data_IF_067689905435
#
_entry.id   IF_067689905435
#
_cell.length_a   1.000
_cell.length_b   1.000
_cell.length_c   1.000
_cell.angle_alpha   90.00
_cell.angle_beta   90.00
_cell.angle_gamma   90.00
#
_symmetry.space_group_name_H-M   'P 1'
#
loop_
_entity.id
_entity.type
_entity.pdbx_description
1 polymer ?
#
# COMPACT_ATOMS: atom_id res chain seq x y z
N UNK A 1 42.12 80.53 79.33
CA UNK A 1 41.61 79.08 79.47
C UNK A 1 42.00 78.49 78.40
N UNK A 2 42.10 77.28 78.92
CA UNK A 2 43.44 76.31 77.98
C UNK A 2 43.11 75.99 77.13
N UNK A 3 44.15 76.04 75.95
CA UNK A 3 44.83 75.66 75.20
C UNK A 3 44.63 73.98 75.33
N UNK A 4 43.67 73.17 74.51
CA UNK A 4 43.24 71.97 74.32
C UNK A 4 44.12 71.43 73.23
N UNK A 5 45.60 71.48 73.21
CA UNK A 5 46.44 70.63 71.96
C UNK A 5 45.87 69.14 71.81
N UNK A 6 44.74 69.23 71.02
CA UNK A 6 44.60 67.71 70.31
C UNK A 6 45.61 66.88 69.77
N UNK A 7 46.61 66.49 70.53
CA UNK A 7 47.71 65.59 69.65
C UNK A 7 47.36 64.73 69.14
N UNK A 8 46.98 64.80 67.48
CA UNK A 8 46.94 63.77 66.45
C UNK A 8 47.23 62.39 66.79
N UNK A 9 46.79 61.23 66.76
CA UNK A 9 47.71 60.30 66.66
C UNK A 9 47.74 59.44 65.76
N UNK A 10 47.25 59.75 64.59
CA UNK A 10 47.55 59.82 62.59
C UNK A 10 47.13 61.18 61.75
N UNK A 11 47.06 60.92 60.93
CA UNK A 11 46.28 61.87 60.09
C UNK A 11 45.43 61.52 60.03
N UNK A 12 44.15 61.19 60.43
CA UNK A 12 42.99 60.31 60.54
C UNK A 12 42.48 60.08 61.76
N UNK A 13 43.06 60.09 62.95
CA UNK A 13 42.50 59.87 63.94
C UNK A 13 43.21 61.23 64.85
N UNK A 14 41.78 61.44 65.79
CA UNK A 14 42.45 62.67 67.13
C UNK A 14 42.19 61.66 68.42
N UNK A 15 43.08 62.33 69.54
CA UNK A 15 43.43 61.72 70.63
C UNK A 15 42.50 61.25 71.26
N UNK A 16 41.10 61.63 70.24
CA UNK A 16 39.73 61.13 71.46
C UNK A 16 38.91 59.76 70.46
N UNK A 17 40.22 59.06 69.50
CA UNK A 17 39.55 58.50 68.88
C UNK A 17 38.44 58.72 67.92
N UNK A 18 38.25 59.96 67.74
CA UNK A 18 37.43 60.17 66.54
C UNK A 18 38.21 60.07 64.95
N UNK A 19 37.59 60.21 64.09
CA UNK A 19 37.73 60.64 62.89
C UNK A 19 38.16 62.03 62.47
N UNK A 20 38.73 62.66 62.08
CA UNK A 20 39.20 63.88 61.51
C UNK A 20 39.19 64.13 59.71
N UNK A 21 38.16 64.96 59.70
CA UNK A 21 38.16 65.12 57.90
C UNK A 21 36.85 64.66 57.42
N UNK A 22 36.78 64.08 56.14
CA UNK A 22 36.41 63.20 55.62
C UNK A 22 36.69 61.59 55.70
N UNK A 23 36.77 61.07 56.58
CA UNK A 23 37.20 59.81 56.78
C UNK A 23 37.33 58.39 55.78
N UNK A 24 36.53 58.65 55.10
CA UNK A 24 36.48 57.93 53.84
C UNK A 24 37.62 58.14 52.91
N UNK A 25 37.93 59.16 52.69
CA UNK A 25 39.30 59.64 52.06
C UNK A 25 40.76 59.64 52.43
N UNK A 26 40.46 59.21 54.05
CA UNK A 26 42.30 59.19 54.15
C UNK A 26 43.20 57.99 53.75
N UNK A 27 44.15 58.46 52.97
CA UNK A 27 45.21 57.01 53.00
C UNK A 27 45.28 55.96 54.20
N UNK A 28 45.58 56.33 55.17
CA UNK A 28 46.14 55.83 56.12
C UNK A 28 44.96 54.54 56.65
N UNK A 29 43.44 54.32 55.93
CA UNK A 29 42.79 53.09 55.99
C UNK A 29 42.49 52.72 54.84
N UNK A 30 43.21 52.68 53.58
CA UNK A 30 43.34 52.32 52.47
C UNK A 30 44.17 51.02 52.19
N UNK A 31 45.47 50.80 53.42
CA UNK A 31 46.43 49.76 52.80
C UNK A 31 45.76 48.12 53.54
N UNK A 32 44.70 48.63 54.83
CA UNK A 32 43.82 47.27 55.22
C UNK A 32 42.73 47.49 54.52
N UNK A 33 41.84 48.34 53.57
CA UNK A 33 40.46 47.89 52.86
C UNK A 33 40.93 47.42 51.52
N UNK A 34 42.25 47.58 51.24
CA UNK A 34 42.91 46.96 50.10
C UNK A 34 43.07 45.53 49.92
N UNK A 35 43.58 45.15 51.17
CA UNK A 35 43.86 43.55 51.92
C UNK A 35 42.93 42.83 51.57
N UNK A 36 41.75 43.52 52.68
CA UNK A 36 40.41 42.51 52.65
C UNK A 36 40.01 42.61 51.51
N UNK A 37 39.86 43.55 50.06
CA UNK A 37 39.65 43.43 49.13
C UNK A 37 40.31 42.24 48.12
N UNK A 38 41.22 42.44 48.24
CA UNK A 38 42.22 41.29 47.88
C UNK A 38 41.73 40.16 48.08
N UNK A 39 41.97 39.35 49.56
CA UNK A 39 41.63 38.61 49.80
C UNK A 39 39.69 38.00 49.81
N UNK A 40 39.03 38.65 49.91
CA UNK A 40 37.65 38.56 49.30
C UNK A 40 37.80 38.34 47.48
N UNK A 41 38.20 38.89 46.75
CA UNK A 41 38.36 38.57 45.45
C UNK A 41 39.06 37.50 45.01
N UNK A 42 40.22 36.92 45.93
CA UNK A 42 40.44 35.81 45.82
C UNK A 42 40.05 34.75 46.37
N UNK A 43 38.93 34.92 47.11
CA UNK A 43 37.83 33.62 47.55
C UNK A 43 37.05 33.90 46.48
N UNK A 44 36.38 34.78 46.18
CA UNK A 44 35.08 35.09 45.14
C UNK A 44 35.88 34.10 43.45
N UNK A 45 36.95 34.40 43.10
CA UNK A 45 37.82 33.95 42.08
C UNK A 45 37.84 32.44 42.22
N UNK A 46 38.27 32.08 43.61
CA UNK A 46 38.61 30.58 43.77
C UNK A 46 36.67 29.96 43.58
N UNK A 47 35.76 30.75 44.32
CA UNK A 47 34.29 30.37 44.22
C UNK A 47 34.20 30.20 43.02
N UNK A 48 33.91 31.20 42.37
CA UNK A 48 33.93 31.11 40.51
C UNK A 48 34.46 30.34 39.88
N UNK A 49 35.55 29.99 39.70
CA UNK A 49 36.49 29.08 38.68
C UNK A 49 36.38 27.62 39.83
N UNK A 50 36.21 27.02 41.00
CA UNK A 50 36.43 25.63 41.13
C UNK A 50 34.72 25.39 41.02
N UNK A 51 34.14 26.02 41.37
CA UNK A 51 32.19 25.91 42.07
C UNK A 51 31.14 26.55 40.81
N UNK A 52 31.26 27.36 40.48
CA UNK A 52 30.10 28.20 39.91
C UNK A 52 30.25 27.79 38.32
N UNK A 53 31.34 27.93 37.77
CA UNK A 53 31.02 27.95 36.02
C UNK A 53 31.45 26.18 35.80
N UNK A 54 32.08 25.71 36.83
CA UNK A 54 31.99 23.98 36.29
C UNK A 54 30.34 23.33 36.35
N UNK A 55 29.96 23.85 37.21
CA UNK A 55 28.08 23.62 37.52
C UNK A 55 27.73 24.04 36.29
N UNK A 56 27.95 25.26 35.63
CA UNK A 56 27.31 26.07 34.03
C UNK A 56 27.56 25.17 33.28
N UNK A 57 29.02 24.83 33.24
CA UNK A 57 29.66 23.90 31.84
C UNK A 57 29.20 22.24 32.07
N UNK A 58 28.63 22.20 33.26
CA UNK A 58 28.17 20.65 33.33
C UNK A 58 26.63 20.48 32.85
N UNK A 59 25.82 21.71 32.80
CA UNK A 59 24.08 21.45 32.60
C UNK A 59 24.04 21.77 31.02
N UNK A 60 25.17 22.86 30.17
CA UNK A 60 25.91 23.41 29.25
C UNK A 60 25.78 22.01 28.75
N UNK A 61 26.73 20.88 28.77
CA UNK A 61 27.53 20.26 28.20
C UNK A 61 25.84 18.64 28.27
N UNK A 62 25.16 18.55 29.50
CA UNK A 62 24.06 17.85 29.44
C UNK A 62 22.90 18.17 28.26
N UNK A 63 23.09 19.57 28.44
CA UNK A 63 21.76 19.80 26.99
C UNK A 63 22.40 19.65 25.36
N UNK A 64 23.71 19.75 25.85
CA UNK A 64 24.25 19.97 24.38
C UNK A 64 24.15 17.79 24.06
N UNK A 65 24.61 17.91 24.92
CA UNK A 65 24.61 16.03 24.63
C UNK A 65 23.01 15.55 24.31
N UNK A 66 21.80 15.97 24.95
CA UNK A 66 21.12 15.18 24.68
C UNK A 66 20.50 16.17 23.31
N UNK A 67 20.57 17.00 22.96
CA UNK A 67 20.10 17.94 21.61
C UNK A 67 20.84 17.17 20.55
N UNK A 68 22.01 16.92 20.92
CA UNK A 68 23.03 15.83 19.67
C UNK A 68 21.97 14.62 19.66
N UNK A 69 22.05 14.11 20.93
CA UNK A 69 21.04 12.64 20.82
C UNK A 69 20.01 12.27 20.09
N UNK A 70 19.21 13.67 20.81
CA UNK A 70 17.65 13.36 20.04
C UNK A 70 17.83 14.20 18.19
N UNK A 71 18.84 14.58 18.10
CA UNK A 71 19.31 14.99 16.31
C UNK A 71 19.40 13.54 15.75
N UNK A 72 20.36 12.62 16.45
CA UNK A 72 20.93 11.40 15.71
C UNK A 72 19.70 10.94 15.68
N UNK A 73 19.15 10.68 17.30
CA UNK A 73 17.11 9.59 16.48
C UNK A 73 16.53 10.55 15.61
N UNK A 74 16.28 11.91 15.77
CA UNK A 74 15.23 11.83 14.52
C UNK A 74 16.27 11.69 13.04
N UNK A 75 17.66 11.44 12.97
CA UNK A 75 17.94 11.15 11.89
C UNK A 75 17.45 9.74 11.48
N UNK A 76 18.24 9.11 12.26
CA UNK A 76 18.23 7.29 12.21
C UNK A 76 16.91 6.97 12.19
N UNK A 77 15.75 7.69 12.72
CA UNK A 77 14.32 7.42 12.28
C UNK A 77 13.69 7.78 11.12
N UNK A 78 14.17 9.05 10.54
CA UNK A 78 13.76 9.74 9.21
C UNK A 78 14.65 8.49 8.32
N UNK A 79 15.88 8.09 8.34
CA UNK A 79 16.33 7.31 7.22
C UNK A 79 15.33 5.85 7.47
N UNK A 80 15.13 5.27 8.45
CA UNK A 80 14.23 4.39 9.05
C UNK A 80 13.28 4.17 7.57
N UNK A 81 12.27 5.53 7.93
CA UNK A 81 10.60 6.25 7.37
C UNK A 81 11.43 6.15 6.25
N UNK A 82 12.04 6.52 5.44
CA UNK A 82 12.67 6.72 3.83
C UNK A 82 13.00 5.48 3.45
N UNK A 83 13.68 4.45 4.13
CA UNK A 83 13.81 3.31 3.67
C UNK A 83 12.50 2.19 3.92
N UNK A 84 11.75 2.29 4.66
CA UNK A 84 10.91 2.05 5.08
C UNK A 84 9.57 2.17 3.75
N UNK A 85 9.41 3.64 3.16
CA UNK A 85 8.41 4.25 2.63
C UNK A 85 9.27 3.51 0.61
N UNK A 86 10.16 3.16 0.56
CA UNK A 86 10.80 2.93 -0.48
C UNK A 86 10.75 0.97 -0.64
N UNK A 87 10.69 0.29 0.28
CA UNK A 87 10.69 -1.17 0.73
C UNK A 87 8.74 -0.93 0.36
N UNK A 88 8.00 -0.11 1.04
CA UNK A 88 6.47 -0.11 0.72
C UNK A 88 6.11 -0.15 -1.40
N UNK A 89 6.57 1.05 -1.39
CA UNK A 89 6.66 1.60 -2.55
C UNK A 89 7.15 0.32 -3.63
N UNK A 90 8.19 -0.17 -3.69
CA UNK A 90 8.87 -1.77 -3.99
C UNK A 90 7.54 -2.75 -4.02
N UNK A 91 7.10 -2.99 -3.06
CA UNK A 91 6.81 -3.74 -2.50
C UNK A 91 5.10 -3.87 -3.12
N UNK A 92 4.33 -2.67 -3.32
CA UNK A 92 3.44 -2.58 -3.99
C UNK A 92 3.24 -2.81 -5.38
N UNK A 93 4.69 -2.20 -6.02
CA UNK A 93 4.63 -2.37 -6.96
C UNK A 93 4.91 -3.57 -7.84
N UNK A 94 5.85 -4.58 -7.23
CA UNK A 94 5.61 -6.18 -7.27
C UNK A 94 4.13 -6.55 -6.80
N UNK A 95 3.44 -6.14 -6.26
CA UNK A 95 2.38 -6.62 -5.47
C UNK A 95 1.25 -6.91 -7.25
N UNK A 96 1.37 -5.42 -7.91
CA UNK A 96 0.43 -4.84 -8.56
C UNK A 96 1.03 -5.66 -10.16
N UNK A 97 2.07 -5.95 -10.58
CA UNK A 97 2.96 -6.77 -11.33
C UNK A 97 2.53 -8.17 -11.33
N UNK A 98 2.50 -8.91 -10.44
CA UNK A 98 2.13 -10.16 -10.27
C UNK A 98 0.51 -10.52 -10.32
N UNK A 99 -0.52 -9.35 -9.92
CA UNK A 99 -1.57 -9.70 -10.01
C UNK A 99 -1.88 -9.31 -11.93
N UNK A 100 -1.17 -8.30 -12.36
CA UNK A 100 -1.20 -8.45 -13.79
C UNK A 100 -1.00 -9.50 -14.54
N UNK A 101 0.10 -10.24 -13.96
CA UNK A 101 0.63 -11.19 -14.39
C UNK A 101 -0.59 -12.41 -14.16
N UNK A 102 -1.29 -12.86 -12.82
CA UNK A 102 -2.24 -13.58 -13.13
C UNK A 102 -3.35 -13.47 -13.59
N UNK A 103 -3.84 -12.03 -13.44
CA UNK A 103 -4.96 -11.90 -14.56
C UNK A 103 -4.93 -12.04 -16.06
N UNK A 104 -3.36 -12.47 -16.73
CA UNK A 104 -3.07 -12.12 -18.32
C UNK A 104 -2.96 -14.25 -18.24
N UNK A 105 -2.85 -14.30 -17.30
CA UNK A 105 -2.13 -16.05 -17.48
C UNK A 105 -3.80 -16.58 -16.62
N UNK A 106 -4.66 -16.05 -16.12
CA UNK A 106 -5.95 -16.89 -15.92
C UNK A 106 -6.57 -16.43 -17.27
N UNK A 107 -6.79 -15.38 -18.03
CA UNK A 107 -7.30 -14.55 -19.58
C UNK A 107 -7.25 -15.59 -20.44
N UNK A 108 -5.74 -16.37 -20.76
CA UNK A 108 -5.17 -17.10 -21.58
C UNK A 108 -5.18 -18.84 -20.96
N UNK A 109 -5.83 -18.77 -19.97
CA UNK A 109 -6.41 -20.41 -19.40
C UNK A 109 -7.76 -20.82 -19.88
N UNK A 110 -8.50 -18.97 -19.44
CA UNK A 110 -9.75 -19.04 -19.75
C UNK A 110 -10.26 -19.13 -21.02
N UNK A 111 -9.26 -18.64 -22.34
CA UNK A 111 -9.97 -18.78 -23.60
C UNK A 111 -9.82 -20.13 -24.15
N UNK A 112 -8.19 -20.52 -23.63
CA UNK A 112 -8.01 -22.29 -24.15
C UNK A 112 -9.47 -22.94 -23.72
N UNK A 113 -9.50 -22.91 -21.98
CA UNK A 113 -10.42 -24.05 -21.99
C UNK A 113 -11.94 -23.54 -23.19
N UNK A 114 -12.33 -22.27 -23.34
CA UNK A 114 -13.16 -21.67 -23.98
C UNK A 114 -13.52 -22.26 -25.36
N UNK A 115 -11.98 -22.37 -26.27
CA UNK A 115 -12.09 -22.96 -27.38
C UNK A 115 -12.03 -24.00 -27.67
N UNK A 116 -11.28 -24.87 -26.78
CA UNK A 116 -11.90 -26.44 -26.50
C UNK A 116 -13.08 -26.67 -26.35
N UNK A 117 -13.56 -25.85 -25.19
CA UNK A 117 -15.42 -26.64 -25.34
C UNK A 117 -15.82 -26.18 -26.44
N UNK A 118 -15.46 -25.07 -26.96
CA UNK A 118 -16.52 -24.36 -28.70
C UNK A 118 -16.27 -25.72 -29.35
N UNK A 119 -14.62 -25.96 -29.78
CA UNK A 119 -14.35 -27.41 -30.79
C UNK A 119 -15.00 -28.57 -30.09
N UNK A 120 -15.36 -28.81 -28.75
CA UNK A 120 -15.92 -30.47 -28.30
C UNK A 120 -17.75 -30.15 -28.56
N UNK A 121 -17.98 -28.45 -28.67
CA UNK A 121 -19.64 -28.17 -29.40
C UNK A 121 -19.83 -28.28 -30.63
N UNK A 122 -18.71 -27.90 -30.79
CA UNK A 122 -19.27 -28.14 -33.01
C UNK A 122 -18.99 -29.13 -33.39
N UNK A 123 -18.59 -30.60 -32.89
CA UNK A 123 -18.22 -31.64 -33.39
C UNK A 123 -19.36 -32.83 -32.51
N UNK A 124 -19.97 -32.14 -31.71
CA UNK A 124 -21.32 -32.58 -30.78
C UNK A 124 -22.62 -32.48 -31.90
N UNK A 125 -22.36 -30.79 -32.25
CA UNK A 125 -23.73 -30.59 -32.88
C UNK A 125 -23.27 -30.94 -34.61
N UNK A 126 -22.05 -31.30 -34.95
CA UNK A 126 -22.05 -32.29 -36.42
C UNK A 126 -22.51 -33.56 -36.28
N UNK A 127 -22.24 -33.98 -35.53
CA UNK A 127 -22.71 -35.66 -35.16
C UNK A 127 -23.99 -35.46 -35.11
N UNK A 128 -24.66 -34.84 -34.10
CA UNK A 128 -26.32 -34.79 -34.15
C UNK A 128 -26.78 -34.32 -35.30
N UNK A 129 -26.22 -33.53 -35.87
CA UNK A 129 -26.92 -32.84 -37.22
C UNK A 129 -26.85 -34.25 -38.30
N UNK A 130 -25.68 -34.77 -38.42
CA UNK A 130 -25.70 -35.96 -39.50
C UNK A 130 -26.46 -37.12 -38.91
N UNK A 131 -26.89 -37.55 -37.80
CA UNK A 131 -27.24 -38.23 -37.40
C UNK A 131 -28.97 -37.84 -37.39
N UNK A 132 -29.61 -36.88 -37.43
CA UNK A 132 -31.26 -36.48 -37.49
C UNK A 132 -30.80 -36.28 -39.28
N UNK A 133 -29.74 -36.13 -40.06
CA UNK A 133 -29.93 -36.67 -41.81
C UNK A 133 -30.04 -37.70 -42.00
N UNK A 134 -29.59 -38.74 -41.40
CA UNK A 134 -29.79 -40.00 -41.74
C UNK A 134 -31.49 -40.36 -41.56
N UNK A 135 -31.72 -39.99 -40.04
CA UNK A 135 -33.14 -40.56 -39.63
C UNK A 135 -34.53 -39.58 -40.22
N UNK A 136 -34.14 -38.16 -40.75
CA UNK A 136 -34.82 -37.87 -42.18
C UNK A 136 -35.14 -38.59 -42.94
N UNK A 137 -33.31 -38.78 -43.78
CA UNK A 137 -33.69 -39.82 -44.69
C UNK A 137 -34.75 -40.99 -44.75
N UNK A 138 -34.30 -41.91 -43.83
CA UNK A 138 -34.93 -43.17 -43.35
C UNK A 138 -36.52 -42.56 -43.15
N UNK A 139 -36.98 -41.11 -42.37
CA UNK A 139 -38.41 -41.03 -42.75
C UNK A 139 -38.59 -40.48 -43.87
N UNK A 140 -38.02 -40.19 -44.92
CA UNK A 140 -38.51 -39.89 -46.16
C UNK A 140 -38.69 -41.36 -47.24
N UNK A 141 -38.10 -42.38 -46.93
CA UNK A 141 -37.36 -43.50 -47.62
C UNK A 141 -38.80 -44.24 -47.03
N UNK A 142 -39.19 -44.51 -45.72
CA UNK A 142 -40.42 -44.96 -45.33
C UNK A 142 -41.57 -44.27 -45.61
N UNK A 143 -41.51 -42.79 -45.39
CA UNK A 143 -42.80 -42.19 -46.35
C UNK A 143 -43.21 -42.42 -47.69
N UNK A 144 -42.08 -43.12 -48.40
CA UNK A 144 -42.07 -43.08 -49.91
C UNK A 144 -42.80 -44.38 -50.22
N UNK A 145 -42.62 -45.55 -49.23
CA UNK A 145 -43.17 -46.73 -49.31
C UNK A 145 -44.68 -46.45 -48.67
N UNK A 146 -44.69 -46.11 -47.98
CA UNK A 146 -46.07 -46.27 -47.27
C UNK A 146 -46.90 -44.99 -48.04
N UNK A 147 -46.71 -44.55 -48.71
CA UNK A 147 -47.19 -43.69 -50.13
C UNK A 147 -47.76 -44.86 -51.11
N UNK A 148 -46.82 -45.59 -51.38
CA UNK A 148 -47.07 -46.65 -53.08
C UNK A 148 -47.71 -47.27 -52.03
N UNK A 149 -48.09 -48.16 -50.80
CA UNK A 149 -48.75 -48.92 -50.25
C UNK A 149 -50.19 -48.04 -50.48
N UNK A 150 -50.33 -47.50 -49.92
CA UNK A 150 -51.79 -46.22 -50.11
C UNK A 150 -52.33 -46.22 -51.19
N UNK A 151 -51.45 -45.82 -52.01
CA UNK A 151 -51.67 -45.72 -53.15
C UNK A 151 -52.38 -47.13 -54.27
N UNK A 152 -51.52 -47.76 -53.81
CA UNK A 152 -52.15 -49.52 -54.58
C UNK A 152 -53.92 -49.51 -53.40
N UNK A 153 -53.80 -49.38 -52.75
CA UNK A 153 -55.07 -49.78 -52.30
C UNK A 153 -56.21 -48.98 -52.51
N UNK A 154 -55.88 -47.53 -52.65
CA UNK A 154 -56.83 -46.96 -53.09
C UNK A 154 -57.12 -46.74 -54.89
N UNK A 155 -55.89 -47.19 -55.70
CA UNK A 155 -56.53 -47.58 -57.08
C UNK A 155 -57.42 -48.72 -56.90
N UNK A 156 -57.04 -49.56 -56.17
CA UNK A 156 -57.93 -51.37 -56.17
C UNK A 156 -59.18 -51.06 -55.79
N UNK A 157 -59.32 -50.26 -54.63
CA UNK A 157 -60.60 -49.90 -54.00
C UNK A 157 -61.33 -48.83 -55.55
N UNK A 158 -60.71 -48.28 -55.35
CA UNK A 158 -61.49 -47.10 -57.15
C UNK A 158 -61.83 -48.03 -58.05
N UNK A 159 -60.83 -48.94 -58.65
CA UNK A 159 -61.52 -50.16 -59.62
C UNK A 159 -62.26 -50.91 -59.25
N UNK A 160 -62.21 -51.24 -58.24
CA UNK A 160 -63.41 -52.27 -57.85
C UNK A 160 -64.94 -51.47 -57.44
N UNK A 161 -64.93 -50.10 -57.14
CA UNK A 161 -66.07 -49.30 -56.71
C UNK A 161 -66.65 -49.36 -58.49
N UNK A 162 -66.00 -49.57 -58.97
CA UNK A 162 -65.92 -49.12 -60.73
C UNK A 162 -66.63 -50.10 -61.71
N UNK A 163 -67.16 -51.10 -60.70
CA UNK A 163 -67.45 -53.12 -61.07
C UNK A 163 -66.44 -53.94 -61.69
N UNK A 164 -65.47 -53.77 -61.94
CA UNK A 164 -64.07 -54.55 -62.51
C UNK A 164 -63.60 -54.70 -61.38
N UNK A 165 -63.01 -55.94 -61.58
CA UNK A 165 -62.44 -57.33 -60.74
C UNK A 165 -60.47 -56.25 -60.86
N UNK A 166 -60.34 -55.34 -59.47
CA UNK A 166 -59.03 -55.72 -60.27
C UNK A 166 -57.54 -56.66 -60.59
N UNK A 167 -56.90 -57.13 -61.16
CA UNK A 167 -56.03 -57.75 -60.96
C UNK A 167 -55.03 -57.00 -60.46
N UNK A 168 -54.53 -57.69 -58.90
CA UNK A 168 -53.58 -56.90 -58.21
C UNK A 168 -51.69 -56.63 -59.13
N UNK A 169 -51.62 -57.65 -59.83
CA UNK A 169 -50.45 -57.14 -60.40
C UNK A 169 -50.65 -56.28 -61.84
N UNK A 170 -51.45 -56.04 -63.04
CA UNK A 170 -51.73 -54.68 -62.98
C UNK A 170 -51.88 -53.41 -62.62
N UNK A 171 -52.64 -53.51 -61.38
CA UNK A 171 -52.82 -52.44 -60.66
C UNK A 171 -50.99 -51.55 -59.97
N UNK A 172 -50.09 -52.70 -59.41
CA UNK A 172 -49.01 -53.40 -58.89
C UNK A 172 -48.34 -52.24 -60.05
N UNK A 173 -47.96 -52.83 -61.67
CA UNK A 173 -47.32 -52.24 -62.08
C UNK A 173 -47.63 -50.80 -62.82
N UNK A 174 -48.95 -50.83 -62.91
CA UNK A 174 -49.63 -49.29 -63.03
C UNK A 174 -48.93 -48.10 -62.07
N UNK A 175 -49.50 -48.27 -60.92
CA UNK A 175 -48.91 -47.23 -59.75
C UNK A 175 -47.34 -47.67 -59.90
N UNK A 176 -46.41 -48.15 -59.94
CA UNK A 176 -44.72 -48.25 -60.19
C UNK A 176 -44.68 -47.54 -61.03
N UNK A 177 -45.11 -47.98 -62.51
CA UNK A 177 -44.79 -47.12 -63.42
C UNK A 177 -44.71 -45.46 -63.37
N UNK A 178 -46.15 -44.58 -62.92
CA UNK A 178 -46.33 -43.28 -62.13
C UNK A 178 -45.76 -42.98 -61.67
N UNK A 179 -45.22 -43.70 -60.17
CA UNK A 179 -44.42 -43.03 -59.34
C UNK A 179 -42.81 -43.27 -59.49
N UNK A 180 -42.60 -43.21 -60.92
CA UNK A 180 -40.85 -43.70 -61.78
C UNK A 180 -40.44 -42.37 -62.21
N UNK A 181 -42.00 -41.76 -62.65
CA UNK A 181 -41.86 -40.74 -63.42
C UNK A 181 -41.71 -39.09 -62.87
#
# INVERSE_FOLDING_TARGET
>A
MATETHDAVSACLDSGGGAVGMPQLCGDWFGNQIFWLAIALIVLYFILSRIALPRIAAVLAERQGTITNDLAAAEDLKSKAAEAEEAYKQALADAKAEAQKIIAETKASIKKDLDRANEEADAEIKAKTAEGEKKIAEIREGALDAVKEVAKDVTTELVASMGQKADGRSVSAAVNARMKG
#
